data_IF_514326589816
#
_entry.id   IF_514326589816
#
_cell.length_a   1.000
_cell.length_b   1.000
_cell.length_c   1.000
_cell.angle_alpha   90.00
_cell.angle_beta   90.00
_cell.angle_gamma   90.00
#
_symmetry.space_group_name_H-M   'P 1'
#
loop_
_entity.id
_entity.type
_entity.pdbx_description
1 polymer ?
#
# COMPACT_ATOMS: atom_id res chain seq x y z
N UNK A 1 14.06 15.92 -4.58
CA UNK A 1 14.96 14.76 -3.39
C UNK A 1 15.44 15.57 -2.37
N UNK A 2 15.99 16.31 -2.72
CA UNK A 2 16.23 17.35 -1.49
C UNK A 2 15.18 17.48 -0.13
N UNK A 3 14.16 17.76 -0.93
CA UNK A 3 12.69 17.80 0.37
C UNK A 3 12.58 16.38 0.76
N UNK A 4 12.91 15.31 0.08
CA UNK A 4 12.34 13.46 0.28
C UNK A 4 13.05 13.38 1.18
N UNK A 5 14.48 13.73 1.10
CA UNK A 5 15.83 13.42 1.63
C UNK A 5 15.97 14.09 3.44
N UNK A 6 15.01 14.99 3.47
CA UNK A 6 15.05 15.94 4.58
C UNK A 6 13.59 15.68 5.58
N UNK A 7 12.63 14.77 4.56
CA UNK A 7 11.31 13.81 5.11
C UNK A 7 11.96 12.94 5.79
N UNK A 8 12.76 11.58 4.92
CA UNK A 8 13.35 10.32 5.55
C UNK A 8 14.32 10.74 6.51
N UNK A 9 15.36 11.95 6.63
CA UNK A 9 15.96 12.23 7.85
C UNK A 9 15.45 12.53 9.21
N UNK A 10 14.38 13.47 9.19
CA UNK A 10 13.23 13.74 10.15
C UNK A 10 12.41 12.52 10.47
N UNK A 11 11.71 11.87 9.89
CA UNK A 11 11.29 10.70 9.84
C UNK A 11 12.21 9.68 10.89
N UNK A 12 13.40 9.29 10.48
CA UNK A 12 14.60 8.76 11.05
C UNK A 12 14.79 8.90 12.92
N UNK A 13 14.50 10.08 12.63
CA UNK A 13 14.91 11.02 14.21
C UNK A 13 13.99 11.10 14.80
N UNK A 14 12.98 11.08 14.33
CA UNK A 14 11.43 10.35 15.16
C UNK A 14 11.28 8.91 15.76
N UNK A 15 11.73 7.94 14.70
CA UNK A 15 11.64 6.79 14.70
C UNK A 15 12.89 6.29 15.96
N UNK A 16 13.89 6.85 15.69
CA UNK A 16 14.98 6.92 16.80
C UNK A 16 14.68 7.22 18.76
N UNK A 17 13.61 8.33 18.59
CA UNK A 17 13.18 8.38 19.96
C UNK A 17 11.62 7.20 20.16
N UNK A 18 11.29 7.82 19.37
CA UNK A 18 9.84 6.75 19.73
C UNK A 18 9.69 6.21 20.52
N UNK A 19 8.98 5.72 21.77
CA UNK A 19 7.69 6.72 22.05
C UNK A 19 8.28 7.71 23.10
N UNK A 20 9.45 7.87 23.00
CA UNK A 20 10.12 8.53 24.40
C UNK A 20 10.66 10.01 23.53
N UNK A 21 9.59 10.90 23.69
CA UNK A 21 10.32 12.19 22.96
C UNK A 21 10.51 13.41 23.65
N UNK A 22 11.70 13.30 23.94
CA UNK A 22 12.48 14.06 25.04
C UNK A 22 12.93 15.54 24.29
N UNK A 23 14.41 15.42 24.66
CA UNK A 23 14.98 16.92 23.60
C UNK A 23 14.96 16.53 22.14
N UNK A 24 14.46 17.75 21.63
CA UNK A 24 15.27 17.57 20.41
C UNK A 24 16.24 17.28 19.81
N UNK A 25 15.83 15.99 18.83
CA UNK A 25 17.66 15.72 18.52
C UNK A 25 17.57 15.98 17.19
N UNK A 26 19.13 16.74 17.19
CA UNK A 26 19.18 17.19 16.24
C UNK A 26 20.09 16.56 14.85
N UNK A 27 20.71 15.21 15.50
CA UNK A 27 21.68 14.22 15.03
C UNK A 27 21.35 12.58 15.10
N UNK A 28 21.18 11.68 14.15
CA UNK A 28 21.10 10.41 14.44
C UNK A 28 22.81 9.75 14.68
N UNK A 29 22.66 9.03 15.96
CA UNK A 29 23.78 8.15 16.19
C UNK A 29 23.22 7.21 15.38
N UNK A 30 24.40 6.24 15.21
CA UNK A 30 24.76 4.69 14.86
C UNK A 30 23.72 3.83 15.67
N UNK A 31 23.51 4.63 16.63
CA UNK A 31 22.65 3.21 17.70
C UNK A 31 20.95 4.22 17.54
N UNK A 32 21.32 5.79 17.74
CA UNK A 32 19.60 6.35 16.93
C UNK A 32 19.42 5.27 15.56
N UNK A 33 19.71 5.47 14.60
CA UNK A 33 19.95 4.86 13.17
C UNK A 33 19.39 2.63 13.26
N UNK A 34 20.06 2.42 14.00
CA UNK A 34 19.59 1.05 14.16
C UNK A 34 18.48 1.11 14.87
N UNK A 35 17.91 1.49 15.97
CA UNK A 35 16.53 1.93 16.22
C UNK A 35 15.67 2.10 15.73
N UNK A 36 15.66 3.07 14.85
CA UNK A 36 15.11 3.77 14.15
C UNK A 36 14.54 2.74 13.02
N UNK A 37 15.65 2.15 12.23
CA UNK A 37 15.11 0.78 11.43
C UNK A 37 14.51 -0.06 11.99
N UNK A 38 14.96 -0.47 13.13
CA UNK A 38 14.17 -1.76 13.74
C UNK A 38 12.63 -1.38 13.78
N UNK A 39 12.31 0.05 14.11
CA UNK A 39 10.99 0.53 14.04
C UNK A 39 10.47 0.68 13.20
N UNK A 40 10.79 0.96 12.11
CA UNK A 40 10.82 1.14 10.67
C UNK A 40 10.09 -0.46 10.15
N UNK A 41 10.66 -1.62 10.54
CA UNK A 41 10.30 -2.70 9.27
C UNK A 41 9.58 -3.67 11.14
N UNK A 42 8.58 -4.19 10.27
CA UNK A 42 7.97 -4.85 10.88
C UNK A 42 8.37 -6.24 11.51
N UNK A 43 8.76 -6.81 10.47
CA UNK A 43 10.02 -8.37 11.30
C UNK A 43 11.15 -7.70 11.97
N UNK A 44 11.52 -6.87 12.07
CA UNK A 44 12.61 -6.61 13.22
C UNK A 44 11.75 -6.20 14.34
N UNK A 45 11.15 -4.87 14.19
CA UNK A 45 10.15 -4.58 15.67
C UNK A 45 9.30 -5.68 16.67
N UNK A 46 8.95 -6.34 15.72
CA UNK A 46 8.44 -7.54 16.65
C UNK A 46 9.40 -8.73 16.90
N UNK A 47 10.04 -8.80 16.65
CA UNK A 47 11.58 -9.29 17.56
C UNK A 47 12.54 -8.84 18.60
N UNK A 48 12.07 -7.40 18.46
CA UNK A 48 12.50 -6.52 19.27
C UNK A 48 11.86 -6.36 20.49
N UNK A 49 10.34 -6.75 20.71
CA UNK A 49 9.60 -6.69 21.42
C UNK A 49 8.84 -8.15 21.98
N UNK A 50 9.05 -8.28 23.37
CA UNK A 50 8.23 -9.38 24.03
C UNK A 50 7.19 -9.96 23.67
N UNK A 51 6.75 -11.14 23.42
CA UNK A 51 4.76 -11.48 22.93
C UNK A 51 4.61 -12.54 24.32
N UNK A 52 3.30 -12.32 24.56
CA UNK A 52 2.98 -13.65 25.41
C UNK A 52 1.94 -12.53 26.48
N UNK A 53 1.62 -14.04 27.39
CA UNK A 53 0.83 -13.19 28.88
C UNK A 53 1.05 -12.48 29.36
N UNK A 54 2.15 -11.72 29.22
CA UNK A 54 2.45 -10.76 30.36
C UNK A 54 2.01 -9.35 29.27
N UNK A 55 2.25 -9.42 28.04
CA UNK A 55 2.67 -8.04 26.72
C UNK A 55 1.40 -8.35 25.62
N UNK A 56 1.06 -7.41 24.92
CA UNK A 56 0.68 -8.06 23.49
C UNK A 56 1.63 -8.14 22.70
N UNK A 57 1.37 -8.43 21.65
CA UNK A 57 1.80 -8.98 20.17
C UNK A 57 1.95 -7.75 19.15
N UNK A 58 3.11 -7.69 18.62
CA UNK A 58 2.97 -6.45 17.83
C UNK A 58 2.73 -6.81 16.90
N UNK A 59 1.61 -5.88 15.58
CA UNK A 59 0.74 -6.17 14.63
C UNK A 59 1.64 -5.63 13.89
N UNK A 60 1.71 -5.74 12.08
CA UNK A 60 2.16 -4.52 11.10
C UNK A 60 1.62 -3.63 11.18
N UNK A 61 -0.04 -2.99 12.12
CA UNK A 61 -0.07 -1.63 11.74
C UNK A 61 0.63 -1.14 12.82
N UNK A 62 1.38 -1.64 14.17
CA UNK A 62 1.69 -0.98 15.15
C UNK A 62 3.10 0.00 14.15
N UNK A 63 3.60 -0.86 13.14
CA UNK A 63 4.84 -0.23 12.45
C UNK A 63 4.31 0.62 11.43
N UNK A 64 3.47 0.26 10.67
CA UNK A 64 2.39 1.57 9.71
C UNK A 64 2.31 2.86 10.70
N UNK A 65 1.97 2.50 11.94
CA UNK A 65 1.54 3.78 12.64
C UNK A 65 2.80 4.44 12.80
N UNK A 66 3.17 4.05 13.49
CA UNK A 66 5.03 4.57 13.96
C UNK A 66 5.81 5.35 12.49
N UNK A 67 5.47 5.01 11.31
CA UNK A 67 5.69 5.40 10.17
C UNK A 67 4.82 6.74 9.86
N UNK A 68 3.24 6.47 10.28
CA UNK A 68 2.75 7.52 9.74
C UNK A 68 2.90 9.04 10.76
N UNK A 69 2.77 8.44 12.34
CA UNK A 69 3.45 9.47 13.27
C UNK A 69 4.68 10.10 12.49
N UNK A 70 6.02 9.42 12.35
CA UNK A 70 7.22 10.20 11.68
C UNK A 70 7.01 11.13 10.90
N UNK A 71 6.16 10.82 9.81
CA UNK A 71 5.62 11.80 8.52
C UNK A 71 4.76 12.67 8.79
N UNK A 72 3.91 12.69 10.15
CA UNK A 72 2.86 13.49 10.70
C UNK A 72 3.52 14.88 11.09
N UNK A 73 3.69 16.54 10.09
CA UNK A 73 3.89 17.60 10.83
C UNK A 73 2.88 18.15 11.13
N UNK A 74 1.90 17.79 10.67
CA UNK A 74 0.53 19.06 10.94
C UNK A 74 -0.33 18.37 11.73
N UNK A 75 -1.64 19.21 12.56
CA UNK A 75 -2.09 19.20 13.39
C UNK A 75 -3.43 19.22 12.88
N UNK A 76 -3.60 19.08 11.51
CA UNK A 76 -5.04 19.18 10.93
C UNK A 76 -6.08 18.37 11.10
N UNK A 77 -5.86 17.23 11.56
CA UNK A 77 -6.91 15.84 11.97
C UNK A 77 -7.96 16.33 12.85
N UNK A 78 -7.22 17.25 14.01
CA UNK A 78 -8.31 17.68 15.27
C UNK A 78 -9.37 18.52 14.67
N UNK A 79 -9.21 19.02 13.60
CA UNK A 79 -10.68 19.64 13.56
C UNK A 79 -11.11 18.63 12.58
N UNK A 80 -11.03 17.48 12.18
CA UNK A 80 -11.89 16.58 11.38
C UNK A 80 -12.79 15.74 12.32
N UNK A 81 -14.24 15.69 12.35
CA UNK A 81 -14.97 14.78 13.05
C UNK A 81 -15.17 14.00 13.06
N UNK A 82 -14.72 12.98 14.32
CA UNK A 82 -14.46 11.41 14.40
C UNK A 82 -15.22 11.02 15.16
N UNK A 83 -16.05 9.84 14.97
CA UNK A 83 -16.61 8.85 15.63
C UNK A 83 -15.64 7.85 16.75
N UNK A 84 -15.67 8.15 17.66
CA UNK A 84 -14.89 7.57 18.60
C UNK A 84 -15.19 6.05 19.28
N UNK A 85 -16.06 5.87 18.73
CA UNK A 85 -16.57 4.13 18.84
C UNK A 85 -16.14 3.36 17.49
N UNK A 86 -15.94 4.23 16.46
CA UNK A 86 -15.93 3.54 15.23
C UNK A 86 -14.25 3.47 15.67
N UNK A 87 -13.42 4.72 15.99
CA UNK A 87 -11.62 4.59 15.95
C UNK A 87 -11.55 3.52 17.01
N UNK A 88 -12.25 3.24 17.99
CA UNK A 88 -12.20 2.11 18.84
C UNK A 88 -12.59 0.50 18.31
N UNK A 89 -13.17 0.44 17.47
CA UNK A 89 -13.59 -0.78 17.03
C UNK A 89 -12.29 -1.12 15.88
N UNK A 90 -11.90 0.14 14.69
CA UNK A 90 -10.68 0.16 13.82
C UNK A 90 -9.47 -0.45 14.94
N UNK A 91 -9.34 0.37 15.83
CA UNK A 91 -7.98 0.03 16.82
C UNK A 91 -7.87 -1.35 17.20
N UNK A 92 -9.23 -2.16 18.01
CA UNK A 92 -9.33 -3.82 17.83
C UNK A 92 -9.25 -4.43 17.25
N UNK A 93 -9.80 -4.04 16.03
CA UNK A 93 -9.50 -4.52 14.56
C UNK A 93 -7.89 -4.57 14.31
N UNK A 94 -7.24 -3.72 14.24
CA UNK A 94 -5.53 -3.86 14.34
C UNK A 94 -5.10 -4.84 14.93
N UNK A 95 -5.61 -4.75 16.17
CA UNK A 95 -5.26 -5.25 17.61
C UNK A 95 -4.96 -6.85 17.56
N UNK A 96 -5.74 -7.28 16.39
CA UNK A 96 -6.14 -8.76 16.00
C UNK A 96 -5.62 -9.29 14.73
N UNK A 97 -4.87 -8.82 14.10
CA UNK A 97 -4.48 -8.38 12.97
C UNK A 97 -3.19 -9.56 12.94
N UNK A 98 -3.42 -10.80 13.54
CA UNK A 98 -2.33 -11.61 13.51
C UNK A 98 -2.06 -12.61 13.25
N UNK A 99 -1.25 -13.79 12.85
CA UNK A 99 -1.49 -14.99 12.49
C UNK A 99 -2.30 -15.99 13.49
N UNK A 100 -2.64 -16.45 12.99
CA UNK A 100 -3.43 -17.29 14.39
C UNK A 100 -2.61 -18.16 15.44
N UNK A 101 -1.66 -18.62 15.58
CA UNK A 101 -0.60 -18.91 16.23
C UNK A 101 0.07 -17.82 17.51
N UNK A 102 -0.46 -16.39 17.42
CA UNK A 102 -0.17 -15.63 17.92
C UNK A 102 -1.29 -14.38 18.32
N UNK A 103 -2.26 -14.78 17.71
CA UNK A 103 -3.73 -13.89 18.00
C UNK A 103 -4.31 -13.75 19.60
N UNK A 104 -3.92 -14.80 20.38
CA UNK A 104 -3.94 -14.75 21.94
C UNK A 104 -3.46 -14.25 22.81
N UNK A 105 -2.47 -13.34 22.24
CA UNK A 105 -1.30 -12.52 22.70
C UNK A 105 -2.21 -11.15 21.96
N UNK A 106 -3.05 -10.65 21.20
CA UNK A 106 -3.46 -9.64 20.56
C UNK A 106 -4.48 -9.08 21.93
N UNK A 107 -4.29 -7.76 21.95
CA UNK A 107 -4.96 -7.00 22.87
C UNK A 107 -5.16 -5.47 22.38
N UNK A 108 -6.67 -4.76 22.69
CA UNK A 108 -7.05 -3.88 22.50
C UNK A 108 -6.16 -2.74 23.04
N UNK A 109 -5.64 -1.77 21.89
CA UNK A 109 -4.69 -0.65 22.11
C UNK A 109 -5.44 0.60 22.05
N UNK A 110 -6.47 0.76 22.69
CA UNK A 110 -7.37 1.70 22.61
C UNK A 110 -8.61 1.69 24.00
N UNK A 111 -8.22 2.58 24.62
CA UNK A 111 -9.09 2.62 26.19
C UNK A 111 -9.50 3.78 26.75
N UNK A 112 -9.93 4.00 27.99
CA UNK A 112 -9.80 4.87 28.98
C UNK A 112 -8.61 5.62 29.08
N UNK A 113 -7.29 5.40 29.20
CA UNK A 113 -6.23 5.67 29.15
C UNK A 113 -5.70 6.47 28.25
N UNK A 114 -5.60 5.92 27.00
CA UNK A 114 -5.73 6.54 25.79
C UNK A 114 -5.31 5.68 24.71
N UNK A 115 -5.47 6.46 23.28
CA UNK A 115 -4.94 5.78 21.75
C UNK A 115 -3.94 4.69 21.66
N UNK A 116 -3.51 4.26 20.81
CA UNK A 116 -2.78 3.49 20.16
C UNK A 116 -1.58 3.61 20.26
N UNK A 117 -1.31 5.44 20.51
CA UNK A 117 0.07 5.94 20.88
C UNK A 117 0.49 5.93 22.70
N UNK A 118 -0.90 5.97 23.29
CA UNK A 118 -0.27 5.55 24.63
C UNK A 118 0.18 4.20 24.96
N UNK A 119 -0.70 3.22 24.05
CA UNK A 119 -0.53 2.19 24.56
C UNK A 119 1.29 1.41 23.68
N UNK A 120 1.84 2.29 22.36
CA UNK A 120 2.86 2.09 22.57
C UNK A 120 4.00 2.68 23.46
N UNK A 121 3.66 3.57 24.07
CA UNK A 121 5.15 4.04 25.41
C UNK A 121 4.54 2.99 26.41
N UNK A 122 3.34 2.24 26.70
CA UNK A 122 3.23 0.75 27.51
C UNK A 122 3.89 -0.20 26.78
N UNK A 123 3.83 -0.46 26.20
CA UNK A 123 4.50 -1.79 25.28
C UNK A 123 6.12 -1.40 25.32
N UNK A 124 6.38 -0.12 25.27
CA UNK A 124 8.21 -0.03 25.17
C UNK A 124 8.64 0.26 26.35
N UNK A 125 7.97 0.82 28.00
CA UNK A 125 8.39 1.04 28.54
C UNK A 125 8.10 -0.88 29.13
N UNK A 126 7.27 -1.78 29.14
CA UNK A 126 7.68 -2.89 29.48
C UNK A 126 8.38 -4.05 28.42
N UNK A 127 9.22 -3.41 27.24
CA UNK A 127 10.19 -3.87 26.85
C UNK A 127 11.81 -3.83 27.49
N UNK A 128 11.49 -2.07 27.59
CA UNK A 128 13.04 -2.10 28.40
C UNK A 128 13.30 -2.17 29.88
N UNK A 129 12.37 -2.46 30.58
CA UNK A 129 12.37 -2.98 32.03
C UNK A 129 13.48 -3.92 31.82
N UNK A 130 14.27 -4.02 32.71
CA UNK A 130 15.42 -5.58 32.89
C UNK A 130 14.87 -6.51 33.55
N UNK A 131 14.77 -7.73 32.05
CA UNK A 131 14.22 -8.69 32.35
C UNK A 131 15.68 -9.94 33.12
N UNK A 132 16.29 -9.10 34.03
CA UNK A 132 17.28 -10.05 34.64
C UNK A 132 16.55 -10.15 36.27
N UNK A 133 15.61 -9.93 36.28
CA UNK A 133 14.69 -10.61 37.40
C UNK A 133 14.01 -11.84 37.18
N UNK A 134 14.03 -13.31 37.70
CA UNK A 134 13.74 -14.50 37.75
C UNK A 134 12.25 -14.40 37.02
N UNK A 135 12.19 -15.41 36.07
CA UNK A 135 11.05 -15.42 35.75
C UNK A 135 9.48 -15.85 36.52
N UNK A 136 9.89 -15.47 38.05
CA UNK A 136 8.87 -15.87 39.27
C UNK A 136 8.26 -13.98 39.24
N UNK A 137 8.93 -12.95 38.44
CA UNK A 137 8.90 -11.94 39.07
C UNK A 137 8.57 -10.90 37.60
N UNK A 138 7.90 -11.73 36.79
CA UNK A 138 7.44 -10.50 35.61
C UNK A 138 6.41 -9.92 35.95
N UNK A 139 6.37 -8.07 35.16
CA UNK A 139 6.04 -7.50 35.61
C UNK A 139 4.67 -7.35 34.70
N UNK A 140 3.46 -7.34 34.64
CA UNK A 140 2.96 -7.32 33.51
C UNK A 140 2.76 -5.77 33.10
N UNK A 141 2.81 -5.62 31.76
CA UNK A 141 2.28 -4.45 30.94
C UNK A 141 1.55 -3.49 31.63
N UNK A 142 0.62 -3.89 31.97
CA UNK A 142 -0.32 -2.60 32.39
C UNK A 142 -0.16 -2.52 34.18
N UNK A 143 1.09 -2.70 34.66
CA UNK A 143 1.96 -1.97 35.59
C UNK A 143 2.26 -0.75 35.35
N UNK A 144 2.73 -0.24 33.84
CA UNK A 144 3.28 0.43 33.86
C UNK A 144 2.42 1.49 33.39
N UNK A 145 0.90 1.64 33.51
CA UNK A 145 0.36 2.66 32.87
C UNK A 145 0.38 3.93 33.96
N UNK A 146 0.49 3.96 34.92
CA UNK A 146 0.70 4.84 35.90
C UNK A 146 1.82 5.86 35.42
N UNK A 147 3.39 5.36 35.12
CA UNK A 147 4.31 5.95 34.55
C UNK A 147 4.31 6.56 33.04
N UNK A 148 3.71 5.60 32.18
CA UNK A 148 3.29 5.85 30.86
C UNK A 148 2.31 7.55 31.04
N UNK A 149 1.56 7.37 32.04
CA UNK A 149 0.77 8.86 32.06
C UNK A 149 1.19 9.96 33.14
N UNK A 150 2.10 9.68 33.91
CA UNK A 150 3.30 10.51 34.07
C UNK A 150 4.34 11.46 32.91
N UNK A 151 4.67 10.09 31.82
CA UNK A 151 5.44 10.69 31.03
C UNK A 151 4.46 11.49 30.15
N UNK A 152 3.27 11.16 29.58
CA UNK A 152 2.81 11.79 28.68
C UNK A 152 2.22 12.90 29.49
N UNK A 153 2.26 13.23 30.66
CA UNK A 153 1.66 14.61 31.21
C UNK A 153 2.37 15.93 30.26
N UNK A 154 0.91 16.94 29.83
CA UNK A 154 1.21 17.79 29.22
C UNK A 154 1.08 17.36 27.20
N UNK A 155 1.81 16.13 26.77
CA UNK A 155 1.45 15.94 25.86
C UNK A 155 -0.05 15.24 25.12
N UNK A 156 -0.87 16.77 24.80
CA UNK A 156 -2.30 15.66 24.62
C UNK A 156 -3.04 15.30 22.99
N UNK A 157 -1.66 15.54 22.31
CA UNK A 157 -1.91 15.04 21.02
C UNK A 157 -2.34 13.78 20.69
N UNK A 158 -3.71 13.08 20.10
CA UNK A 158 -3.92 11.58 20.03
C UNK A 158 -3.54 11.32 18.55
N UNK A 159 -3.25 10.41 17.90
CA UNK A 159 -2.76 10.05 16.78
C UNK A 159 -4.31 10.80 15.92
N UNK A 160 -5.49 10.51 16.16
CA UNK A 160 -6.71 11.48 15.23
C UNK A 160 -6.15 13.01 15.41
N UNK A 161 -5.56 13.52 16.27
CA UNK A 161 -5.22 14.62 15.51
C UNK A 161 -3.83 15.32 14.90
N UNK A 162 -3.19 14.29 14.44
CA UNK A 162 -1.99 13.92 13.48
C UNK A 162 -2.52 13.81 11.89
N UNK A 163 -1.59 14.49 10.66
CA UNK A 163 -1.65 14.02 9.89
C UNK A 163 -0.96 14.99 8.84
N UNK A 164 -0.42 14.06 7.50
CA UNK A 164 0.75 14.21 7.03
C UNK A 164 0.57 15.30 6.00
N UNK A 165 1.23 16.66 5.80
CA UNK A 165 1.05 16.88 4.42
C UNK A 165 1.14 16.61 3.08
N UNK A 166 0.18 17.23 2.44
CA UNK A 166 0.34 16.44 1.08
C UNK A 166 1.51 16.53 0.52
N UNK A 167 1.82 17.67 0.19
CA UNK A 167 3.49 17.45 -0.54
C UNK A 167 4.54 16.63 0.25
N UNK A 168 4.38 17.39 1.31
CA UNK A 168 5.55 16.32 2.03
C UNK A 168 5.41 14.61 1.80
N UNK A 169 4.15 14.52 1.98
CA UNK A 169 3.96 12.93 1.30
C UNK A 169 4.19 12.34 -0.22
N UNK A 170 3.72 13.35 -0.92
CA UNK A 170 4.18 13.32 -2.73
C UNK A 170 5.56 12.85 -2.76
N UNK A 171 6.31 14.07 -2.28
CA UNK A 171 7.54 13.86 -2.18
C UNK A 171 8.29 12.59 -1.69
N UNK A 172 7.80 12.13 -0.80
CA UNK A 172 8.22 10.98 0.32
C UNK A 172 7.73 9.83 -1.05
N UNK A 173 6.57 9.40 -1.39
CA UNK A 173 5.91 8.53 -2.54
C UNK A 173 6.90 8.68 -3.92
N UNK A 174 7.02 9.74 -4.18
CA UNK A 174 7.76 9.89 -5.56
C UNK A 174 9.27 8.81 -4.98
N UNK A 175 9.99 9.33 -3.82
CA UNK A 175 11.20 8.53 -3.75
C UNK A 175 10.92 6.94 -3.51
N UNK A 176 10.01 7.01 -2.96
CA UNK A 176 9.91 5.17 -2.56
C UNK A 176 9.64 4.44 -3.85
N UNK A 177 8.72 5.31 -4.89
CA UNK A 177 8.52 4.71 -6.12
C UNK A 177 10.14 4.59 -6.86
N UNK A 178 11.12 5.39 -6.94
CA UNK A 178 12.65 5.11 -7.39
C UNK A 178 13.04 4.07 -6.35
N UNK A 179 12.91 4.01 -5.55
CA UNK A 179 13.53 3.00 -4.45
C UNK A 179 13.00 1.68 -4.26
N UNK A 180 11.54 1.81 -5.24
CA UNK A 180 10.99 -0.04 -5.34
C UNK A 180 11.86 -0.53 -6.24
N UNK A 181 12.11 -0.23 -7.08
CA UNK A 181 12.55 -0.20 -7.96
C UNK A 181 13.84 -0.64 -8.50
N UNK A 182 14.60 -0.89 -7.32
CA UNK A 182 16.42 -1.14 -7.24
C UNK A 182 17.26 0.43 -7.17
N UNK A 183 18.49 0.07 -7.07
CA UNK A 183 19.14 1.41 -6.95
C UNK A 183 19.59 1.95 -8.06
N UNK A 184 19.39 3.32 -8.40
CA UNK A 184 19.52 4.17 -9.33
C UNK A 184 20.41 4.18 -9.79
N UNK A 185 21.11 3.21 -10.94
CA UNK A 185 22.00 3.27 -11.08
C UNK A 185 22.36 4.08 -12.43
N UNK A 186 21.27 4.44 -13.03
CA UNK A 186 21.15 5.27 -13.77
C UNK A 186 20.44 6.75 -13.29
N UNK A 187 21.34 7.76 -13.56
CA UNK A 187 20.49 9.59 -12.76
C UNK A 187 19.12 9.33 -13.64
N UNK A 188 18.52 9.42 -12.25
CA UNK A 188 17.08 8.72 -12.34
C UNK A 188 17.07 9.89 -13.08
N UNK A 189 15.93 9.92 -14.22
CA UNK A 189 15.40 11.18 -15.32
C UNK A 189 14.08 11.44 -14.72
N UNK A 190 13.92 12.32 -13.60
CA UNK A 190 12.72 12.62 -13.22
C UNK A 190 12.37 13.30 -14.83
N UNK A 191 10.89 12.55 -14.82
CA UNK A 191 9.85 12.49 -15.91
C UNK A 191 8.78 13.61 -15.20
N UNK A 192 7.75 14.01 -15.69
CA UNK A 192 6.41 14.75 -15.59
C UNK A 192 5.69 13.26 -15.04
N UNK A 193 5.74 12.13 -15.83
CA UNK A 193 5.31 10.78 -15.59
C UNK A 193 5.44 10.28 -14.19
N UNK A 194 6.53 10.44 -14.03
CA UNK A 194 6.65 9.94 -11.87
C UNK A 194 5.87 10.88 -11.56
N UNK A 195 5.99 12.46 -11.86
CA UNK A 195 5.16 13.66 -11.13
C UNK A 195 3.45 13.23 -11.06
N UNK A 196 3.41 12.86 -12.11
CA UNK A 196 1.94 11.91 -12.56
C UNK A 196 1.38 10.61 -11.50
N UNK A 197 1.93 10.14 -11.87
CA UNK A 197 1.62 8.56 -10.89
C UNK A 197 1.98 8.74 -9.46
N UNK A 198 2.60 9.99 -8.74
CA UNK A 198 3.36 9.97 -7.00
C UNK A 198 1.53 10.68 -7.37
N UNK A 199 1.00 11.97 -7.58
CA UNK A 199 -0.59 12.68 -7.84
C UNK A 199 -1.27 11.49 -7.20
N UNK A 200 -1.04 10.24 -8.38
CA UNK A 200 -2.53 9.04 -8.75
C UNK A 200 -2.56 8.56 -7.67
N UNK A 201 -1.17 8.21 -6.91
CA UNK A 201 -0.79 7.29 -5.56
C UNK A 201 -1.30 8.46 -4.13
N UNK A 202 -0.93 9.81 -4.33
CA UNK A 202 -1.60 10.44 -3.18
C UNK A 202 -2.89 10.76 -2.90
N UNK A 203 -3.24 10.97 -4.38
CA UNK A 203 -5.05 11.28 -4.00
C UNK A 203 -5.68 10.13 -3.98
N UNK A 204 -4.99 8.83 -3.61
CA UNK A 204 -5.67 7.59 -2.68
C UNK A 204 -5.75 7.67 -1.21
N UNK A 205 -4.41 8.48 -0.47
CA UNK A 205 -4.37 8.68 0.75
C UNK A 205 -4.87 10.11 1.02
N UNK A 206 -5.17 11.02 0.00
CA UNK A 206 -5.84 12.57 0.36
C UNK A 206 -7.13 13.15 0.20
N UNK A 207 -8.02 11.91 0.77
CA UNK A 207 -9.62 11.25 0.57
C UNK A 207 -10.05 12.95 1.08
N UNK A 208 -9.93 13.93 1.47
CA UNK A 208 -11.02 14.84 2.18
C UNK A 208 -9.90 16.69 1.43
N UNK A 209 -10.41 17.22 0.76
CA UNK A 209 -9.88 18.44 0.53
C UNK A 209 -9.21 19.46 1.29
N UNK A 210 -8.22 19.74 1.33
CA UNK A 210 -8.01 20.95 1.89
C UNK A 210 -7.15 20.15 3.75
N UNK A 211 -7.39 19.18 3.91
CA UNK A 211 -6.96 18.45 5.17
C UNK A 211 -5.66 17.59 4.38
N UNK A 212 -4.58 17.53 5.64
CA UNK A 212 -3.80 16.15 5.13
C UNK A 212 -4.27 14.55 5.49
N UNK A 213 -3.19 14.20 5.35
CA UNK A 213 -3.36 12.62 4.92
C UNK A 213 -3.84 12.14 6.54
N UNK A 214 -4.82 12.13 7.45
CA UNK A 214 -4.74 11.79 8.52
C UNK A 214 -4.44 9.99 8.78
N UNK A 215 -4.59 9.01 10.00
CA UNK A 215 -4.30 8.46 10.50
C UNK A 215 -5.27 7.27 9.61
N UNK A 216 -6.60 7.20 9.51
CA UNK A 216 -7.68 6.56 9.07
C UNK A 216 -7.44 6.42 7.06
N UNK A 217 -7.06 7.44 6.78
CA UNK A 217 -6.50 7.44 5.26
C UNK A 217 -5.56 6.70 4.56
N UNK A 218 -4.75 7.07 5.57
CA UNK A 218 -3.28 6.70 5.87
C UNK A 218 -3.63 4.95 5.55
N UNK A 219 -4.14 4.53 6.79
CA UNK A 219 -4.59 3.03 6.65
C UNK A 219 -5.41 2.82 5.68
N UNK A 220 -6.37 3.10 5.48
CA UNK A 220 -6.86 3.21 4.43
C UNK A 220 -6.75 2.64 2.88
N UNK A 221 -5.73 3.16 2.38
CA UNK A 221 -4.98 3.71 1.57
C UNK A 221 -3.58 2.68 1.24
N UNK A 222 -2.92 2.26 2.27
CA UNK A 222 -2.19 1.57 2.38
C UNK A 222 -3.17 0.02 1.89
N UNK A 223 -4.00 -0.35 1.98
CA UNK A 223 -4.37 -1.09 1.52
C UNK A 223 -4.26 -1.87 0.04
N UNK A 224 -4.42 -0.36 -0.80
CA UNK A 224 -4.48 -0.39 -2.43
C UNK A 224 -2.83 -0.57 -2.54
N UNK A 225 -2.34 0.13 -1.90
CA UNK A 225 -0.47 0.16 -2.33
C UNK A 225 0.54 -0.70 -1.29
N UNK A 226 -0.12 -2.24 -0.88
CA UNK A 226 0.23 -2.79 0.20
C UNK A 226 2.18 -2.99 -0.21
N UNK A 227 3.08 -2.59 -0.98
CA UNK A 227 4.31 -2.64 -1.54
C UNK A 227 5.05 -1.37 -1.33
N UNK A 228 4.21 -0.29 -0.73
CA UNK A 228 4.77 1.06 -1.13
C UNK A 228 5.74 1.61 -0.24
N UNK A 229 5.59 0.91 0.75
CA UNK A 229 7.09 0.84 2.22
C UNK A 229 8.05 -0.33 1.85
N UNK A 230 7.97 -1.16 1.08
CA UNK A 230 9.14 -1.67 0.24
C UNK A 230 10.52 -1.18 0.11
N UNK A 231 9.83 0.60 -0.97
CA UNK A 231 11.08 1.18 -0.73
C UNK A 231 11.42 1.57 -0.19
N UNK A 232 10.65 2.00 1.09
CA UNK A 232 11.44 2.56 2.34
C UNK A 232 12.64 0.82 2.69
N UNK A 233 12.40 0.30 3.29
CA UNK A 233 12.79 -0.94 3.51
C UNK A 233 14.02 -1.41 2.42
N UNK A 234 14.14 -1.31 1.10
CA UNK A 234 14.99 -1.56 0.38
C UNK A 234 16.45 -0.18 0.33
N UNK A 235 15.78 0.94 0.67
CA UNK A 235 16.51 2.42 1.11
C UNK A 235 17.04 1.79 2.52
N UNK A 236 16.69 1.60 3.50
CA UNK A 236 16.97 1.36 5.05
C UNK A 236 17.95 0.15 4.81
N UNK A 237 17.71 -0.74 3.79
CA UNK A 237 18.57 -2.16 4.39
C UNK A 237 19.77 -1.89 3.98
N UNK A 238 20.29 -1.34 3.04
CA UNK A 238 21.63 -0.65 2.81
C UNK A 238 22.61 -0.60 4.04
N UNK A 239 21.95 -0.12 4.91
CA UNK A 239 22.48 0.17 6.37
C UNK A 239 22.91 -1.25 7.15
N UNK A 240 22.49 -2.40 6.84
CA UNK A 240 22.94 -3.38 7.53
C UNK A 240 22.69 -4.94 6.56
N UNK A 241 21.83 -4.67 5.20
CA UNK A 241 22.62 -6.08 4.72
C UNK A 241 23.64 -5.59 3.61
N UNK A 242 24.47 -6.81 3.08
CA UNK A 242 25.27 -6.59 2.18
C UNK A 242 25.07 -6.29 1.29
N UNK A 243 25.53 -5.78 0.18
CA UNK A 243 25.31 -5.32 -1.14
C UNK A 243 25.37 -6.25 -1.91
N UNK A 244 25.76 -7.18 -1.81
CA UNK A 244 25.53 -8.43 -2.64
C UNK A 244 24.07 -9.10 -2.83
N UNK A 245 23.65 -9.22 -1.61
CA UNK A 245 22.63 -9.60 -1.24
C UNK A 245 20.87 -8.50 -1.52
N UNK A 246 21.46 -7.32 -1.94
CA UNK A 246 20.07 -6.84 -2.48
C UNK A 246 19.91 -7.49 -3.36
N UNK A 247 18.27 -7.66 -3.50
CA UNK A 247 17.46 -7.73 -4.50
C UNK A 247 17.49 -6.64 -5.40
N UNK A 248 18.62 -6.79 -7.03
CA UNK A 248 18.44 -5.38 -7.28
C UNK A 248 17.41 -5.14 -8.78
N UNK A 249 17.27 -6.53 -8.57
CA UNK A 249 17.02 -7.10 -10.23
C UNK A 249 14.96 -7.04 -9.91
N UNK A 250 14.37 -6.54 -9.81
CA UNK A 250 12.99 -6.12 -9.90
C UNK A 250 11.91 -5.16 -10.80
N UNK A 251 12.95 -4.71 -12.41
CA UNK A 251 12.01 -4.22 -13.28
C UNK A 251 11.98 -4.72 -14.60
N UNK A 252 11.47 -5.21 -15.52
CA UNK A 252 11.94 -5.90 -16.98
C UNK A 252 13.19 -4.77 -17.54
N UNK A 253 13.36 -5.62 -18.42
CA UNK A 253 14.96 -4.31 -18.79
C UNK A 253 13.80 -4.04 -19.84
N UNK A 254 12.62 -4.09 -20.98
CA UNK A 254 12.12 -3.22 -21.71
C UNK A 254 10.69 -2.48 -21.35
N UNK A 255 11.10 -1.48 -21.32
CA UNK A 255 9.73 -0.86 -21.06
C UNK A 255 8.37 -1.12 -21.70
N UNK A 256 7.02 -0.62 -22.17
CA UNK A 256 6.29 -1.05 -23.09
C UNK A 256 5.84 0.58 -23.40
N UNK A 257 4.78 0.51 -24.04
CA UNK A 257 3.93 1.88 -24.26
C UNK A 257 2.97 2.32 -23.38
N UNK A 258 2.82 1.08 -22.82
CA UNK A 258 1.29 1.84 -21.49
C UNK A 258 2.15 1.44 -20.54
N UNK A 259 3.32 0.35 -19.83
CA UNK A 259 4.15 -0.03 -18.77
C UNK A 259 5.32 0.66 -19.18
N UNK A 260 5.36 2.13 -19.42
CA UNK A 260 6.87 2.28 -18.31
C UNK A 260 7.44 2.18 -17.18
N UNK A 261 8.55 2.64 -17.06
CA UNK A 261 9.53 2.21 -16.07
C UNK A 261 8.41 2.83 -15.07
N UNK A 262 8.18 3.96 -14.56
CA UNK A 262 7.34 4.47 -13.44
C UNK A 262 6.36 3.87 -13.62
N UNK A 263 5.68 3.47 -14.51
CA UNK A 263 4.20 2.70 -14.52
C UNK A 263 4.07 1.48 -13.90
N UNK A 264 5.14 0.73 -14.07
CA UNK A 264 6.08 -1.00 -13.72
C UNK A 264 6.25 -0.48 -12.08
N UNK A 265 6.44 0.59 -12.03
CA UNK A 265 7.37 0.72 -10.67
C UNK A 265 5.96 0.98 -9.46
N UNK A 266 4.87 1.33 -10.06
CA UNK A 266 3.58 1.49 -9.59
C UNK A 266 2.85 0.24 -9.44
N UNK A 267 2.57 0.01 -10.14
CA UNK A 267 1.93 -1.92 -10.63
C UNK A 267 2.66 -2.50 -9.91
N UNK A 268 3.75 -2.54 -9.44
CA UNK A 268 4.56 -3.59 -7.94
C UNK A 268 4.15 -2.94 -7.06
N UNK A 269 3.68 -2.29 -7.03
CA UNK A 269 2.92 -1.69 -5.30
C UNK A 269 1.82 -3.10 -5.14
N UNK A 270 1.01 -3.40 -5.75
CA UNK A 270 0.39 -4.01 -5.88
C UNK A 270 0.19 -5.54 -6.42
N UNK A 271 1.48 -6.17 -7.58
CA UNK A 271 1.67 -7.15 -7.98
C UNK A 271 2.86 -8.41 -7.14
N UNK A 272 3.53 -7.06 -6.44
CA UNK A 272 4.58 -7.54 -5.81
C UNK A 272 4.67 -8.88 -4.67
N UNK A 273 3.44 -8.69 -4.35
CA UNK A 273 2.93 -9.19 -3.07
C UNK A 273 2.53 -11.08 -3.10
N UNK A 274 2.67 -11.30 -4.53
CA UNK A 274 2.19 -12.24 -4.99
C UNK A 274 3.91 -13.24 -4.62
N UNK A 275 3.71 -13.78 -3.91
CA UNK A 275 5.43 -14.69 -3.45
C UNK A 275 5.85 -15.16 -4.40
N UNK A 276 5.21 -15.07 -5.52
CA UNK A 276 6.00 -16.57 -7.14
C UNK A 276 5.83 -14.92 -8.18
N UNK A 277 5.89 -14.08 -7.81
CA UNK A 277 6.11 -12.96 -8.83
C UNK A 277 7.42 -12.21 -9.32
N UNK A 278 8.06 -13.07 -9.98
CA UNK A 278 9.46 -12.70 -10.62
C UNK A 278 9.25 -11.67 -11.73
N UNK A 279 9.86 -10.22 -10.98
CA UNK A 279 10.21 -9.19 -12.16
C UNK A 279 11.16 -9.91 -13.49
N UNK A 280 12.11 -10.67 -13.16
CA UNK A 280 12.84 -11.03 -14.43
C UNK A 280 12.25 -11.99 -15.72
N UNK A 281 10.97 -12.60 -15.44
CA UNK A 281 10.59 -13.35 -16.61
C UNK A 281 9.04 -12.30 -17.06
N UNK A 282 9.05 -10.95 -15.67
CA UNK A 282 7.68 -10.23 -16.91
C UNK A 282 8.25 -9.75 -18.00
N UNK A 283 7.42 -9.93 -18.83
CA UNK A 283 7.37 -9.66 -20.39
C UNK A 283 6.18 -9.28 -21.09
N UNK A 284 6.59 -8.42 -22.04
CA UNK A 284 5.44 -7.55 -22.77
C UNK A 284 4.74 -8.83 -23.91
N UNK A 285 3.82 -10.00 -23.96
CA UNK A 285 3.49 -10.53 -24.62
C UNK A 285 2.58 -10.22 -25.73
N UNK A 286 1.98 -9.10 -25.96
CA UNK A 286 0.89 -8.18 -26.81
C UNK A 286 0.42 -7.13 -26.44
N UNK A 287 0.66 -6.12 -27.75
CA UNK A 287 0.68 -4.56 -27.66
C UNK A 287 -0.57 -4.41 -28.82
N UNK A 288 -1.75 -3.40 -28.72
CA UNK A 288 -2.81 -3.16 -29.37
C UNK A 288 -2.55 -1.79 -29.15
N UNK A 289 -2.25 -1.49 -30.52
CA UNK A 289 -2.80 0.23 -30.68
C UNK A 289 -3.83 0.73 -31.54
N UNK A 290 -4.70 0.94 -30.84
CA UNK A 290 -6.10 1.61 -30.92
C UNK A 290 -6.05 2.46 -31.67
N UNK A 291 -5.51 3.27 -32.04
CA UNK A 291 -5.45 4.76 -32.64
C UNK A 291 -4.82 4.73 -34.29
N UNK A 292 -4.72 3.37 -34.62
CA UNK A 292 -4.07 2.95 -35.71
C UNK A 292 -5.40 2.37 -36.80
N UNK A 293 -5.84 2.98 -37.71
CA UNK A 293 -6.87 2.37 -38.52
C UNK A 293 -6.52 1.32 -39.59
N UNK A 294 -4.86 0.96 -39.89
CA UNK A 294 -4.73 0.05 -40.74
C UNK A 294 -4.04 -1.18 -39.91
N UNK A 295 -4.56 -1.81 -40.20
CA UNK A 295 -4.00 -3.29 -40.22
C UNK A 295 -5.19 -4.30 -39.86
N UNK A 296 -5.24 -5.30 -39.16
CA UNK A 296 -5.84 -6.28 -38.21
C UNK A 296 -7.08 -5.73 -36.96
N UNK A 297 -8.18 -6.22 -37.40
CA UNK A 297 -9.42 -5.29 -36.24
C UNK A 297 -9.31 -6.02 -35.34
N UNK A 298 -9.14 -5.29 -34.29
CA UNK A 298 -9.14 -5.75 -33.12
C UNK A 298 -10.09 -5.98 -32.26
N UNK A 299 -10.75 -6.81 -31.25
CA UNK A 299 -12.26 -7.09 -30.96
C UNK A 299 -11.58 -7.33 -29.52
N UNK A 300 -12.92 -7.57 -28.92
CA UNK A 300 -12.94 -8.07 -27.45
C UNK A 300 -12.72 -9.71 -27.69
N UNK A 301 -13.32 -10.33 -28.76
CA UNK A 301 -12.79 -11.84 -28.83
C UNK A 301 -11.28 -12.41 -29.61
N UNK A 302 -10.58 -11.30 -30.09
CA UNK A 302 -9.09 -11.45 -30.30
C UNK A 302 -8.31 -11.23 -28.51
N UNK A 303 -8.83 -10.14 -28.03
CA UNK A 303 -8.36 -9.60 -26.28
C UNK A 303 -8.64 -11.03 -25.60
N UNK A 304 -9.79 -11.26 -26.00
CA UNK A 304 -9.85 -12.93 -24.61
C UNK A 304 -9.20 -13.80 -25.28
N UNK A 305 -8.99 -14.14 -26.44
CA UNK A 305 -8.66 -15.33 -26.95
C UNK A 305 -6.67 -15.48 -26.56
N UNK A 306 -5.91 -14.49 -26.79
CA UNK A 306 -5.22 -13.93 -26.53
C UNK A 306 -4.83 -14.08 -25.13
N UNK A 307 -5.59 -13.65 -23.65
CA UNK A 307 -5.48 -14.05 -22.54
C UNK A 307 -5.36 -15.26 -22.22
N UNK A 308 -6.83 -15.93 -22.82
CA UNK A 308 -6.95 -17.81 -22.71
C UNK A 308 -5.28 -18.50 -23.10
N UNK A 309 -4.65 -17.79 -24.11
CA UNK A 309 -3.57 -18.66 -24.54
C UNK A 309 -2.63 -18.18 -23.85
N UNK A 310 -2.13 -17.79 -23.25
CA UNK A 310 -1.13 -17.03 -22.01
C UNK A 310 -1.35 -18.67 -20.89
N UNK A 311 -0.19 -19.41 -20.87
CA UNK A 311 -0.47 -20.10 -19.65
C UNK A 311 0.56 -20.27 -18.86
N UNK A 312 0.62 -18.48 -18.61
CA UNK A 312 1.59 -17.97 -17.62
C UNK A 312 0.45 -17.03 -16.45
N UNK A 313 0.80 -16.13 -15.83
CA UNK A 313 0.28 -15.17 -15.22
C UNK A 313 0.37 -13.86 -16.23
N UNK A 314 -1.04 -12.84 -16.41
CA UNK A 314 -1.18 -12.47 -17.51
C UNK A 314 -1.37 -11.47 -16.84
N UNK A 315 -1.27 -9.79 -16.79
CA UNK A 315 -1.46 -8.33 -16.33
C UNK A 315 -1.77 -7.54 -18.02
N UNK A 316 -3.26 -7.52 -17.83
CA UNK A 316 -3.21 -6.25 -18.82
C UNK A 316 -3.67 -5.17 -18.67
N UNK A 317 -3.14 -3.93 -19.20
CA UNK A 317 -2.98 -2.64 -19.40
C UNK A 317 -3.90 -2.22 -19.95
N UNK A 318 -4.93 -1.18 -20.16
CA UNK A 318 -5.59 -0.34 -20.34
C UNK A 318 -5.31 1.20 -20.44
N UNK A 319 -4.92 1.41 -21.57
CA UNK A 319 -4.52 3.44 -21.56
C UNK A 319 -5.61 3.77 -22.44
N UNK A 320 -5.85 4.85 -22.12
CA UNK A 320 -6.69 6.02 -22.71
C UNK A 320 -6.89 7.06 -22.75
N UNK A 321 -7.87 7.85 -22.69
CA UNK A 321 -8.89 9.32 -22.49
C UNK A 321 -10.21 9.54 -21.44
N UNK A 322 -10.43 9.84 -20.53
CA UNK A 322 -11.85 10.11 -20.31
C UNK A 322 -12.73 10.86 -20.89
N UNK A 323 -14.02 10.37 -21.30
CA UNK A 323 -14.57 11.71 -22.36
C UNK A 323 -15.15 12.78 -21.74
N UNK A 324 -15.43 12.79 -20.42
CA UNK A 324 -15.55 13.63 -19.76
C UNK A 324 -14.59 14.71 -19.50
N UNK A 325 -13.48 14.20 -19.20
CA UNK A 325 -12.40 14.95 -18.68
C UNK A 325 -11.02 15.68 -19.54
N UNK A 326 -11.21 14.57 -20.78
CA UNK A 326 -9.92 14.38 -21.25
C UNK A 326 -8.54 13.67 -20.43
N UNK A 327 -8.45 13.45 -19.19
CA UNK A 327 -7.42 13.00 -18.58
C UNK A 327 -7.36 11.58 -19.06
N UNK A 328 -5.69 11.32 -18.48
CA UNK A 328 -4.95 10.04 -18.97
C UNK A 328 -5.81 8.91 -17.72
N UNK A 329 -6.46 8.12 -18.37
CA UNK A 329 -6.30 6.79 -17.22
C UNK A 329 -5.92 5.52 -17.44
N UNK A 330 -5.12 4.61 -17.15
CA UNK A 330 -5.46 3.21 -16.85
C UNK A 330 -5.32 2.76 -15.79
N UNK A 331 -6.10 1.96 -16.44
CA UNK A 331 -7.13 0.50 -16.13
C UNK A 331 -6.39 -0.48 -16.26
N UNK A 332 -6.41 -1.65 -15.19
CA UNK A 332 -5.41 -2.78 -16.18
C UNK A 332 -6.48 -4.23 -14.54
N UNK A 333 -6.07 -5.21 -15.38
CA UNK A 333 -6.73 -6.52 -14.33
C UNK A 333 -5.25 -7.67 -14.51
N UNK A 334 -5.14 -7.90 -13.73
CA UNK A 334 -4.29 -9.29 -13.00
C UNK A 334 -4.50 -10.32 -12.70
N UNK A 335 -4.71 -11.82 -13.78
CA UNK A 335 -4.86 -12.95 -13.76
C UNK A 335 -3.34 -13.54 -12.39
N UNK A 336 -3.59 -14.25 -11.49
CA UNK A 336 -2.73 -14.84 -11.22
C UNK A 336 -2.36 -16.28 -11.51
N UNK A 337 -1.60 -17.02 -11.03
CA UNK A 337 -1.17 -18.36 -12.09
C UNK A 337 -2.39 -19.37 -11.27
N UNK A 338 -2.47 -20.14 -12.38
CA UNK A 338 -4.01 -21.09 -11.74
C UNK A 338 -3.14 -22.47 -11.56
N UNK A 339 -1.78 -22.95 -11.30
CA UNK A 339 -1.29 -24.21 -10.38
C UNK A 339 -1.66 -24.31 -9.29
N UNK A 340 -1.86 -25.26 -8.96
CA UNK A 340 -2.01 -25.94 -7.09
C UNK A 340 -0.55 -25.67 -6.71
N UNK A 341 -0.80 -24.91 -5.69
CA UNK A 341 0.15 -24.32 -4.63
C UNK A 341 -0.02 -25.55 -4.09
N UNK A 342 1.11 -25.79 -3.40
CA UNK A 342 1.12 -27.42 -2.34
C UNK A 342 0.25 -27.42 -0.76
N UNK A 343 -0.52 -25.85 -1.40
CA UNK A 343 -1.41 -25.55 0.12
C UNK A 343 -2.56 -25.10 -0.55
N UNK A 344 -2.89 -25.15 -1.76
CA UNK A 344 -4.62 -25.31 -2.53
C UNK A 344 -5.23 -23.66 -2.36
N UNK A 345 -4.22 -22.67 -2.07
CA UNK A 345 -4.82 -21.58 -2.03
C UNK A 345 -4.14 -20.85 -3.46
N UNK A 346 -5.55 -20.90 -4.29
CA UNK A 346 -5.36 -19.79 -5.50
C UNK A 346 -5.48 -18.41 -5.06
N UNK A 347 -4.76 -17.42 -5.59
CA UNK A 347 -4.31 -16.42 -5.58
C UNK A 347 -6.11 -15.44 -6.33
N UNK A 348 -6.84 -14.46 -5.93
CA UNK A 348 -7.63 -14.02 -6.78
C UNK A 348 -7.86 -13.37 -7.70
N UNK A 349 -8.30 -13.17 -8.55
CA UNK A 349 -7.88 -11.83 -9.12
C UNK A 349 -7.96 -10.21 -8.58
N UNK A 350 -7.10 -9.49 -9.50
CA UNK A 350 -7.34 -8.35 -9.67
C UNK A 350 -7.96 -7.18 -10.25
N UNK A 351 -8.67 -6.50 -9.92
CA UNK A 351 -8.54 -5.48 -11.16
C UNK A 351 -8.63 -4.02 -10.54
N UNK A 352 -7.64 -3.17 -11.19
CA UNK A 352 -6.89 -1.84 -10.87
C UNK A 352 -6.81 -0.79 -11.42
N UNK A 353 -6.72 0.06 -10.58
CA UNK A 353 -6.66 1.18 -11.55
C UNK A 353 -5.69 2.28 -11.31
N UNK A 354 -4.73 2.66 -12.17
CA UNK A 354 -3.18 3.52 -11.83
C UNK A 354 -3.51 4.68 -12.20
N UNK A 355 -4.14 5.25 -13.24
CA UNK A 355 -4.68 6.34 -13.24
C UNK A 355 -6.52 7.12 -13.55
N UNK A 356 -6.62 8.03 -12.78
CA UNK A 356 -6.65 9.22 -12.43
C UNK A 356 -6.03 9.50 -10.84
N UNK A 357 -6.88 8.21 -10.30
CA UNK A 357 -6.31 7.97 -8.96
C UNK A 357 -6.17 6.60 -8.49
N UNK A 358 -5.01 6.02 -8.27
CA UNK A 358 -4.47 5.06 -8.18
C UNK A 358 -5.75 3.81 -6.92
N UNK A 359 -6.15 2.99 -7.03
CA UNK A 359 -6.99 1.70 -6.49
C UNK A 359 -6.69 0.00 -6.83
N UNK A 360 -7.31 -0.30 -6.24
CA UNK A 360 -6.92 -1.92 -6.35
C UNK A 360 -8.37 -2.33 -5.51
N UNK A 361 -9.02 -3.29 -7.01
CA UNK A 361 -10.22 -3.99 -6.37
C UNK A 361 -9.57 -5.51 -5.99
N UNK A 362 -10.06 -5.51 -4.78
CA UNK A 362 -9.93 -7.40 -4.73
C UNK A 362 -10.78 -8.30 -4.88
N UNK A 363 -10.51 -9.52 -5.95
CA UNK A 363 -11.64 -10.54 -5.79
C UNK A 363 -12.38 -11.54 -4.61
N UNK A 364 -13.30 -12.05 -5.02
CA UNK A 364 -13.25 -13.51 -4.15
C UNK A 364 -13.63 -14.45 -4.67
N UNK A 365 -12.64 -14.62 -6.10
CA UNK A 365 -12.87 -15.38 -6.96
C UNK A 365 -11.61 -16.20 -7.43
N UNK A 366 -11.38 -16.50 -6.63
CA UNK A 366 -10.14 -18.17 -6.24
C UNK A 366 -10.23 -18.76 -7.31
N UNK A 367 -9.68 -19.49 -8.10
CA UNK A 367 -9.64 -20.03 -9.13
C UNK A 367 -10.18 -19.68 -10.60
N UNK A 368 -11.20 -18.51 -10.34
CA UNK A 368 -12.09 -17.97 -12.17
C UNK A 368 -11.50 -16.69 -12.64
N UNK A 369 -11.06 -16.79 -13.58
CA UNK A 369 -10.85 -15.98 -14.62
C UNK A 369 -11.45 -14.50 -13.94
N UNK A 370 -12.73 -14.11 -13.38
CA UNK A 370 -13.41 -13.17 -12.76
C UNK A 370 -13.61 -12.16 -13.91
N UNK A 371 -13.33 -12.52 -15.33
CA UNK A 371 -14.27 -11.64 -17.05
C UNK A 371 -15.10 -12.48 -17.58
N UNK A 372 -15.78 -12.43 -18.69
CA UNK A 372 -16.68 -12.82 -19.35
C UNK A 372 -16.84 -11.95 -20.79
N UNK A 373 -16.96 -12.90 -21.71
CA UNK A 373 -17.71 -12.13 -22.61
C UNK A 373 -19.11 -12.36 -22.56
N UNK A 374 -19.93 -11.03 -22.35
CA UNK A 374 -21.30 -11.11 -22.91
C UNK A 374 -21.64 -9.82 -24.06
N UNK A 375 -22.98 -10.40 -24.51
CA UNK A 375 -23.15 -9.14 -25.57
C UNK A 375 -22.40 -8.84 -26.34
N UNK A 376 -21.03 -9.42 -26.62
CA UNK A 376 -20.29 -8.16 -28.03
C UNK A 376 -19.05 -7.55 -27.07
N UNK A 377 -18.90 -7.45 -25.24
CA UNK A 377 -18.26 -6.99 -24.48
C UNK A 377 -17.46 -7.83 -23.76
N UNK A 378 -16.32 -7.62 -23.07
CA UNK A 378 -15.27 -7.95 -22.55
C UNK A 378 -15.59 -7.41 -21.13
N UNK A 379 -16.01 -8.03 -19.97
CA UNK A 379 -16.35 -8.00 -18.72
C UNK A 379 -15.87 -8.19 -17.68
N UNK A 380 -14.77 -7.67 -17.17
CA UNK A 380 -13.57 -7.44 -16.12
C UNK A 380 -15.16 -7.82 -14.91
N UNK A 381 -15.29 -8.65 -14.03
CA UNK A 381 -16.01 -7.98 -12.76
C UNK A 381 -17.94 -8.29 -13.05
N UNK A 382 -18.52 -7.46 -12.94
CA UNK A 382 -20.05 -8.06 -12.71
C UNK A 382 -20.69 -6.53 -12.80
N UNK A 383 -21.41 -5.94 -13.47
CA UNK A 383 -22.05 -4.69 -13.88
C UNK A 383 -23.01 -4.67 -12.94
N UNK A 384 -23.23 -3.78 -12.24
CA UNK A 384 -24.17 -2.81 -11.33
C UNK A 384 -23.52 -3.74 -9.64
N UNK A 385 -22.59 -4.81 -9.94
CA UNK A 385 -22.14 -5.52 -8.32
C UNK A 385 -20.60 -5.03 -8.18
N UNK A 386 -20.56 -4.29 -7.38
CA UNK A 386 -19.26 -3.75 -6.64
C UNK A 386 -18.33 -3.08 -8.00
N UNK A 387 -16.73 -3.28 -8.59
CA UNK A 387 -16.81 -2.94 -9.56
C UNK A 387 -16.34 -3.52 -10.76
N UNK A 388 -16.36 -3.02 -12.13
CA UNK A 388 -16.62 -3.94 -13.28
C UNK A 388 -15.96 -3.10 -14.26
N UNK A 389 -15.05 -3.73 -15.16
CA UNK A 389 -14.83 -2.90 -16.28
C UNK A 389 -15.27 -3.52 -17.58
N UNK A 390 -15.93 -2.36 -18.44
CA UNK A 390 -16.61 -3.39 -19.95
C UNK A 390 -15.75 -2.89 -21.22
N UNK A 391 -15.28 -3.80 -22.03
CA UNK A 391 -14.81 -3.29 -22.72
C UNK A 391 -15.67 -3.36 -23.99
N UNK A 392 -16.08 -2.40 -24.88
CA UNK A 392 -17.29 -2.31 -25.79
C UNK A 392 -16.74 -3.28 -27.10
N UNK A 393 -16.95 -3.91 -28.10
CA UNK A 393 -17.11 -5.04 -29.36
C UNK A 393 -15.65 -4.52 -29.67
N UNK A 394 -15.10 -3.43 -30.34
CA UNK A 394 -13.90 -3.02 -30.91
C UNK A 394 -12.85 -2.61 -30.20
N UNK A 395 -13.25 -2.37 -29.08
CA UNK A 395 -11.25 -2.25 -27.71
C UNK A 395 -11.94 -0.90 -27.83
N UNK A 396 -12.79 0.03 -28.51
CA UNK A 396 -12.14 1.62 -28.74
C UNK A 396 -12.87 2.28 -27.74
N UNK A 397 -13.83 2.20 -26.61
CA UNK A 397 -14.20 2.59 -25.45
C UNK A 397 -14.29 1.17 -24.20
N UNK A 398 -14.41 1.93 -23.78
CA UNK A 398 -14.71 1.00 -21.96
C UNK A 398 -15.28 1.99 -21.07
N UNK A 399 -15.99 1.37 -20.32
CA UNK A 399 -16.48 2.13 -19.21
C UNK A 399 -16.39 1.17 -18.37
N UNK A 400 -15.49 1.87 -17.11
CA UNK A 400 -15.31 1.58 -15.61
C UNK A 400 -16.81 2.09 -14.60
N UNK A 401 -17.55 0.96 -14.33
CA UNK A 401 -18.64 1.10 -13.23
C UNK A 401 -17.74 0.85 -11.59
N UNK A 402 -18.15 1.58 -10.81
CA UNK A 402 -17.53 1.45 -9.19
C UNK A 402 -19.39 1.46 -8.50
N UNK A 403 -19.43 0.78 -7.89
CA UNK A 403 -20.85 0.46 -7.37
C UNK A 403 -20.08 0.16 -5.88
N UNK A 404 -20.70 0.93 -4.90
CA UNK A 404 -20.69 0.49 -3.16
C UNK A 404 -21.42 -0.60 -2.62
N UNK A 405 -22.09 -0.84 -3.57
CA UNK A 405 -23.45 -1.85 -3.09
C UNK A 405 -23.60 -3.43 -4.13
N UNK A 406 -24.02 -4.49 -2.98
CA UNK A 406 -24.31 -5.51 -3.77
C UNK A 406 -23.07 -6.44 -3.50
N UNK A 407 -23.23 -7.89 -3.91
CA UNK A 407 -22.63 -8.86 -3.54
C UNK A 407 -21.63 -8.57 -4.50
N UNK A 408 -20.27 -7.60 -4.09
CA UNK A 408 -18.86 -7.46 -5.62
C UNK A 408 -18.40 -8.82 -6.14
N UNK A 409 -18.06 -9.08 -7.20
CA UNK A 409 -16.91 -9.79 -7.48
C UNK A 409 -15.60 -9.13 -7.20
N UNK A 410 -15.39 -7.59 -7.57
CA UNK A 410 -14.34 -7.17 -6.87
C UNK A 410 -14.99 -6.06 -6.17
N UNK A 411 -14.34 -5.71 -4.93
CA UNK A 411 -14.50 -4.83 -3.88
C UNK A 411 -14.79 -3.31 -3.89
N UNK A 412 -15.86 -2.67 -4.24
CA UNK A 412 -15.63 -1.08 -4.64
C UNK A 412 -15.44 -0.31 -3.20
N UNK A 413 -14.30 0.64 -3.22
CA UNK A 413 -13.20 1.56 -2.24
C UNK A 413 -14.54 2.10 -1.77
N UNK A 414 -15.09 2.07 -0.74
CA UNK A 414 -15.62 2.42 -0.09
C UNK A 414 -15.89 4.29 -0.14
N UNK A 415 -14.84 4.71 -0.05
CA UNK A 415 -15.29 6.27 0.41
C UNK A 415 -14.82 7.11 -1.28
N UNK A 416 -14.88 5.90 -1.99
CA UNK A 416 -14.58 6.88 -3.08
C UNK A 416 -16.68 6.78 -3.54
N UNK A 417 -17.37 6.79 -3.24
CA UNK A 417 -18.99 6.52 -3.27
C UNK A 417 -18.87 5.64 -4.92
N UNK A 418 -20.34 5.73 -5.46
CA UNK A 418 -20.67 5.06 -6.18
C UNK A 418 -20.41 6.10 -7.72
N UNK A 419 -19.71 5.53 -8.74
CA UNK A 419 -19.30 6.55 -10.17
C UNK A 419 -18.94 5.64 -11.03
N UNK A 420 -19.73 5.84 -12.40
CA UNK A 420 -18.87 5.47 -13.98
C UNK A 420 -18.26 6.29 -14.49
N UNK A 421 -16.94 6.14 -15.38
CA UNK A 421 -16.49 6.81 -16.42
C UNK A 421 -16.08 6.29 -17.48
N UNK A 422 -16.43 6.90 -18.44
CA UNK A 422 -16.11 6.33 -19.84
C UNK A 422 -15.06 7.08 -20.47
N UNK A 423 -13.82 5.95 -21.09
CA UNK A 423 -12.74 6.33 -21.42
C UNK A 423 -12.29 5.65 -23.37
N UNK A 424 -11.78 6.59 -24.03
CA UNK A 424 -11.56 6.11 -25.16
C UNK A 424 -10.09 6.01 -25.19
N UNK A 425 -10.81 4.55 -25.02
CA UNK A 425 -9.13 3.42 -25.05
C UNK A 425 -7.95 3.94 -26.54
N UNK A 426 -7.13 3.86 -26.23
CA UNK A 426 -6.02 4.06 -27.23
C UNK A 426 -4.87 3.22 -27.56
N UNK A 427 -4.60 2.00 -26.14
CA UNK A 427 -3.59 1.45 -26.27
C UNK A 427 -3.94 0.39 -25.60
N UNK A 428 -3.49 -0.90 -25.49
CA UNK A 428 -3.75 -2.38 -24.64
C UNK A 428 -2.54 -3.15 -24.39
N UNK A 429 -1.81 -3.27 -23.45
CA UNK A 429 -0.88 -4.34 -23.58
C UNK A 429 -1.29 -5.55 -22.61
N UNK A 430 -0.96 -6.90 -22.64
CA UNK A 430 -0.53 -7.59 -21.76
C UNK A 430 0.51 -8.42 -21.75
N UNK A 431 0.95 -8.50 -20.36
CA UNK A 431 2.02 -8.92 -20.14
C UNK A 431 2.11 -9.94 -19.71
N UNK A 432 3.15 -10.98 -19.72
CA UNK A 432 3.21 -12.75 -18.80
C UNK A 432 4.27 -12.57 -18.42
N UNK A 433 3.84 -13.51 -17.21
CA UNK A 433 5.75 -13.68 -16.15
C UNK A 433 6.12 -14.81 -16.75
#
# INVERSE_FOLDING_TARGET
MAEARAIIYRSLLYLSQAPFFGSAVESLTQDDLFRAIVQADYERSRRAYEEGNMSRARTPGDTQRLLFQSLATARDGKYFPVNTDEARKQAERRAFDLPESTREFGQTNYDEDGDEMFHDLLDTLYNVHEHRIPQWFCVPRDRFRTLAKEIRQGDEDELRDLSIPRDDFRAFVKLLLIAHVGRPLVQTVYSEELDQISDCIVRSFAQVPNLGITWDMFEQASHATPALLKGLHRLLSSFYTPLETLDIRDLPNKAGHIASRPILSQLGLIISQSDNFEYDYFELYRYYDMTKHEGEVIDVAKVAEDMTAAEDPITVLISGKTTQTNEKAIFGYYLPFRGHDEHGDVDPCLLFQLSPIHDVFRGDNAGRPGWEICSQSLIFGKKDEGVALVLEEDCKRAVLFHNISGDALYEATAWRGTWQVDVQIEEIEMWVE
#
